data_IF_076210206354
#
_entry.id   IF_076210206354
#
_cell.length_a   1.000
_cell.length_b   1.000
_cell.length_c   1.000
_cell.angle_alpha   90.00
_cell.angle_beta   90.00
_cell.angle_gamma   90.00
#
_symmetry.space_group_name_H-M   'P 1'
#
loop_
_entity.id
_entity.type
_entity.pdbx_description
1 polymer ?
#
# COMPACT_ATOMS: atom_id res chain seq x y z
N UNK A 1 48.96 24.67 -13.34
CA UNK A 1 48.19 24.50 -14.48
C UNK A 1 46.71 24.14 -14.26
N UNK A 2 46.24 24.80 -14.26
CA UNK A 2 44.51 24.62 -14.03
C UNK A 2 43.93 23.72 -15.14
N UNK A 3 43.64 22.61 -15.58
CA UNK A 3 43.93 21.71 -16.95
C UNK A 3 42.17 22.66 -17.13
N UNK A 4 42.01 23.55 -18.13
CA UNK A 4 40.38 24.17 -18.13
C UNK A 4 40.57 22.92 -19.22
N UNK A 5 39.20 22.84 -18.40
CA UNK A 5 37.67 21.81 -19.07
C UNK A 5 37.19 22.67 -20.34
N UNK A 6 37.96 21.61 -21.05
CA UNK A 6 38.02 21.85 -22.56
C UNK A 6 36.53 21.68 -22.97
N UNK A 7 35.35 22.14 -23.23
CA UNK A 7 33.96 22.21 -23.35
C UNK A 7 34.36 21.54 -24.70
N UNK A 8 33.84 20.14 -25.17
CA UNK A 8 33.44 19.62 -27.06
C UNK A 8 32.56 20.66 -27.34
N UNK A 9 32.93 20.89 -28.55
CA UNK A 9 32.22 21.49 -29.63
C UNK A 9 30.77 21.04 -29.93
N UNK A 10 29.84 21.98 -29.44
CA UNK A 10 28.28 21.77 -29.45
C UNK A 10 27.82 21.28 -28.22
N UNK A 11 28.39 21.13 -26.98
CA UNK A 11 27.87 20.97 -25.60
C UNK A 11 27.60 22.59 -25.49
N UNK A 12 26.21 22.68 -24.83
CA UNK A 12 25.94 24.00 -24.25
C UNK A 12 26.65 24.26 -22.77
N UNK A 13 26.89 25.72 -22.76
CA UNK A 13 27.48 26.44 -21.64
C UNK A 13 27.24 25.65 -20.83
N UNK A 14 28.38 25.69 -19.11
CA UNK A 14 28.25 25.24 -17.90
C UNK A 14 26.37 25.68 -17.54
N UNK A 15 26.04 27.22 -17.47
CA UNK A 15 25.53 28.01 -17.15
C UNK A 15 24.57 27.43 -17.53
N UNK A 16 24.23 26.20 -18.78
CA UNK A 16 22.63 26.33 -19.25
C UNK A 16 22.87 24.69 -18.86
N UNK A 17 23.75 23.73 -18.48
CA UNK A 17 23.36 22.64 -17.83
C UNK A 17 23.03 22.78 -16.51
N UNK A 18 23.85 23.81 -15.55
CA UNK A 18 23.04 24.26 -14.49
C UNK A 18 21.92 24.41 -14.13
N UNK A 19 20.99 25.58 -15.07
CA UNK A 19 19.74 25.96 -14.91
C UNK A 19 18.77 24.43 -15.05
N UNK A 20 19.07 23.89 -16.14
CA UNK A 20 18.35 22.44 -16.42
C UNK A 20 18.06 21.86 -14.95
N UNK A 21 19.81 21.73 -14.23
CA UNK A 21 19.35 20.96 -13.43
C UNK A 21 18.51 21.54 -11.97
N UNK A 22 18.41 22.98 -12.05
CA UNK A 22 17.88 23.28 -11.02
C UNK A 22 16.56 23.49 -11.47
N UNK A 23 15.84 23.60 -12.67
CA UNK A 23 14.65 23.23 -13.26
C UNK A 23 14.32 22.49 -12.46
N UNK A 24 14.72 21.02 -13.12
CA UNK A 24 14.12 19.97 -12.92
C UNK A 24 14.48 19.24 -11.48
N UNK A 25 15.15 19.87 -10.89
CA UNK A 25 15.09 19.73 -8.90
C UNK A 25 13.75 20.71 -8.72
N UNK A 26 13.49 21.74 -9.12
CA UNK A 26 12.57 22.69 -8.77
C UNK A 26 10.95 21.85 -9.04
N UNK A 27 10.87 21.08 -10.70
CA UNK A 27 9.87 20.71 -10.79
C UNK A 27 9.29 19.02 -9.92
N UNK A 28 10.71 18.33 -9.69
CA UNK A 28 10.39 17.37 -8.79
C UNK A 28 10.16 17.88 -6.92
N UNK A 29 10.62 19.06 -6.93
CA UNK A 29 10.33 19.43 -5.56
C UNK A 29 8.99 19.84 -5.30
N UNK A 30 8.65 20.56 -6.25
CA UNK A 30 6.65 21.05 -6.74
C UNK A 30 6.01 19.62 -6.81
N UNK A 31 6.36 18.28 -7.30
CA UNK A 31 6.02 17.12 -7.58
C UNK A 31 5.63 16.59 -6.23
N UNK A 32 6.93 16.78 -5.57
CA UNK A 32 6.73 15.85 -3.84
C UNK A 32 5.92 16.67 -3.18
N UNK A 33 5.90 17.98 -3.08
CA UNK A 33 5.28 18.94 -2.28
C UNK A 33 4.21 19.01 -2.39
N UNK A 34 3.09 18.22 -3.47
CA UNK A 34 1.78 17.85 -3.59
C UNK A 34 1.58 16.76 -3.31
N UNK A 35 1.89 16.16 -2.88
CA UNK A 35 1.66 14.68 -2.69
C UNK A 35 1.49 14.31 -1.40
N UNK A 36 -0.16 14.40 -1.18
CA UNK A 36 -0.98 14.62 -0.28
C UNK A 36 -1.48 13.28 -0.35
N UNK A 37 -1.21 12.49 1.31
CA UNK A 37 -1.88 11.41 1.85
C UNK A 37 -3.72 11.58 1.70
N UNK A 38 -4.60 10.67 1.33
CA UNK A 38 -5.41 10.52 1.54
C UNK A 38 -6.06 9.18 2.31
N UNK A 39 -7.11 9.68 3.35
CA UNK A 39 -7.29 8.42 4.25
C UNK A 39 -8.84 8.06 4.39
N UNK A 40 -9.06 7.13 4.30
CA UNK A 40 -10.48 6.63 4.66
C UNK A 40 -10.91 5.17 4.57
N UNK A 41 -12.40 4.74 4.97
CA UNK A 41 -12.69 3.65 4.98
C UNK A 41 -13.87 3.59 4.51
N UNK A 42 -14.05 4.34 3.30
CA UNK A 42 -15.27 3.90 2.37
C UNK A 42 -14.88 2.59 1.45
N UNK A 43 -16.12 1.99 1.30
CA UNK A 43 -16.34 0.87 0.40
C UNK A 43 -15.92 -0.02 0.92
N UNK A 44 -15.01 -0.07 2.51
CA UNK A 44 -14.98 -1.49 3.29
C UNK A 44 -15.94 -2.18 3.44
N UNK A 45 -16.04 -3.49 3.01
CA UNK A 45 -17.77 -4.56 3.69
C UNK A 45 -16.87 -5.75 4.15
N UNK A 46 -17.26 -5.78 5.38
CA UNK A 46 -17.02 -7.11 5.88
C UNK A 46 -18.14 -8.15 5.85
N UNK A 47 -17.69 -9.47 5.38
CA UNK A 47 -17.96 -10.43 5.22
C UNK A 47 -17.98 -11.69 6.27
N UNK A 48 -19.20 -12.62 6.44
CA UNK A 48 -19.15 -14.17 6.95
C UNK A 48 -19.07 -13.57 8.63
N UNK A 49 -19.70 -12.34 9.34
CA UNK A 49 -19.87 -12.41 10.34
C UNK A 49 -18.37 -11.50 11.21
N UNK A 50 -17.30 -10.79 10.88
CA UNK A 50 -16.12 -10.58 10.66
C UNK A 50 -16.40 -8.75 11.00
N UNK A 51 -15.71 -8.70 12.05
CA UNK A 51 -16.11 -7.43 12.18
C UNK A 51 -14.50 -6.28 12.94
N UNK A 52 -14.69 -5.25 12.31
CA UNK A 52 -12.92 -4.40 13.15
C UNK A 52 -13.10 -3.26 12.40
N UNK A 53 -11.62 -2.56 13.12
CA UNK A 53 -11.45 -1.37 12.52
C UNK A 53 -10.30 -1.41 10.87
N UNK A 54 -10.98 -1.29 9.79
CA UNK A 54 -9.89 -1.08 8.72
C UNK A 54 -9.83 0.14 7.66
N UNK A 55 -8.96 0.71 7.71
CA UNK A 55 -8.75 1.86 6.69
C UNK A 55 -7.58 1.88 5.83
N UNK A 56 -8.01 2.85 5.10
CA UNK A 56 -6.78 2.74 3.92
C UNK A 56 -6.44 4.36 4.10
N UNK A 57 -4.68 4.18 3.75
CA UNK A 57 -4.42 5.72 2.96
C UNK A 57 -3.60 5.72 1.86
N UNK A 58 -3.85 6.53 0.77
CA UNK A 58 -3.05 6.54 -0.33
C UNK A 58 -2.66 8.01 -1.20
N UNK A 59 -1.32 7.75 -1.55
CA UNK A 59 -1.23 8.78 -2.47
C UNK A 59 -0.68 8.32 -4.27
N UNK A 60 -1.64 9.68 -4.58
CA UNK A 60 -1.68 9.54 -6.60
C UNK A 60 -0.33 9.63 -6.78
N UNK A 61 0.26 9.39 -7.93
CA UNK A 61 1.57 9.32 -8.31
C UNK A 61 1.37 8.97 -9.76
N UNK A 62 1.30 9.88 -10.49
CA UNK A 62 0.46 9.86 -12.10
C UNK A 62 -0.78 8.83 -11.78
N UNK A 63 -0.96 7.52 -12.79
CA UNK A 63 -1.69 7.26 -12.92
C UNK A 63 -1.73 6.04 -12.15
N UNK A 64 -1.13 5.89 -11.37
CA UNK A 64 -0.76 4.76 -10.22
C UNK A 64 -1.51 5.29 -8.44
N UNK A 65 -1.70 4.73 -7.35
CA UNK A 65 -1.94 4.67 -6.42
C UNK A 65 -0.77 3.52 -5.41
N UNK A 66 0.47 4.32 -4.21
CA UNK A 66 0.88 3.91 -3.62
C UNK A 66 0.08 3.57 -2.44
N UNK A 67 -0.78 2.48 -1.87
CA UNK A 67 -1.88 2.26 -0.81
C UNK A 67 -1.09 1.77 0.24
N UNK A 68 -1.50 1.98 1.68
CA UNK A 68 -1.18 1.32 2.94
C UNK A 68 -2.93 0.92 3.01
N UNK A 69 -2.86 -0.32 3.24
CA UNK A 69 -4.34 -0.77 3.99
C UNK A 69 -3.73 -1.64 5.70
N UNK A 70 -4.51 -0.75 6.52
CA UNK A 70 -4.45 -1.26 7.65
C UNK A 70 -5.67 -1.48 8.51
N UNK A 71 -5.77 -2.69 9.12
CA UNK A 71 -6.83 -3.64 9.90
C UNK A 71 -6.14 -4.26 11.38
N UNK A 72 -7.67 -4.08 12.07
CA UNK A 72 -7.15 -4.85 12.96
C UNK A 72 -9.16 -5.56 13.25
N UNK A 73 -9.15 -6.82 13.08
CA UNK A 73 -10.18 -7.86 12.88
C UNK A 73 -10.30 -8.95 13.91
N UNK A 74 -11.81 -8.86 14.04
CA UNK A 74 -11.72 -10.38 15.16
C UNK A 74 -13.34 -10.88 14.20
N UNK A 75 -13.05 -12.36 14.66
CA UNK A 75 -14.44 -13.25 13.87
C UNK A 75 -13.77 -14.57 13.99
N UNK A 76 -14.09 -15.61 13.35
CA UNK A 76 -14.12 -17.12 13.35
C UNK A 76 -13.88 -17.30 11.86
N UNK A 77 -12.61 -18.26 11.80
CA UNK A 77 -12.54 -19.13 10.62
C UNK A 77 -12.08 -20.26 11.08
N UNK A 78 -12.14 -21.99 10.03
CA UNK A 78 -11.92 -22.88 10.39
C UNK A 78 -10.77 -23.26 9.70
N UNK A 79 -9.88 -24.14 10.42
CA UNK A 79 -8.83 -24.45 10.57
C UNK A 79 -8.94 -25.00 8.47
N UNK A 80 -7.11 -24.94 8.26
CA UNK A 80 -6.94 -25.45 6.58
C UNK A 80 -8.36 -24.79 5.32
N UNK A 81 -9.03 -24.20 5.75
CA UNK A 81 -10.23 -23.33 4.91
C UNK A 81 -9.57 -21.96 4.74
N UNK A 82 -10.14 -21.65 3.37
CA UNK A 82 -9.84 -20.06 3.32
C UNK A 82 -11.54 -19.96 3.98
N UNK A 83 -11.12 -18.10 4.35
CA UNK A 83 -12.27 -17.76 4.61
C UNK A 83 -12.35 -16.10 4.17
N UNK A 84 -13.23 -15.65 3.28
CA UNK A 84 -13.04 -14.46 3.35
C UNK A 84 -14.14 -13.59 4.18
N UNK A 85 -12.41 -12.32 4.71
CA UNK A 85 -13.08 -11.25 5.85
C UNK A 85 -14.14 -10.40 5.75
N UNK A 86 -13.63 -9.66 4.13
CA UNK A 86 -13.79 -8.38 3.63
C UNK A 86 -14.06 -7.73 2.19
N UNK A 87 -14.65 -7.19 1.87
CA UNK A 87 -13.80 -6.78 0.34
C UNK A 87 -13.45 -5.76 0.69
N UNK A 88 -12.35 -4.46 -0.22
CA UNK A 88 -12.28 -3.50 -0.21
C UNK A 88 -12.45 -2.94 -1.78
N UNK A 89 -12.61 -1.59 -1.98
CA UNK A 89 -13.58 -0.98 -2.84
C UNK A 89 -12.43 -1.18 -4.39
N UNK A 90 -12.61 -1.42 -5.53
CA UNK A 90 -11.95 -1.64 -6.81
C UNK A 90 -10.90 -0.68 -6.96
N UNK A 91 -11.05 0.44 -6.58
CA UNK A 91 -10.14 1.91 -6.48
C UNK A 91 -8.43 1.37 -5.97
N UNK A 92 -8.64 0.94 -5.00
CA UNK A 92 -7.64 0.27 -3.86
C UNK A 92 -6.88 -0.98 -4.08
N UNK A 93 -7.91 -1.92 -5.38
CA UNK A 93 -7.21 -3.40 -5.31
C UNK A 93 -5.98 -3.22 -5.93
N UNK A 94 -5.01 -4.53 -5.41
CA UNK A 94 -3.90 -4.76 -5.97
C UNK A 94 -3.78 -5.62 -7.41
N UNK A 95 -3.45 -5.19 -8.18
CA UNK A 95 -2.95 -5.74 -9.60
C UNK A 95 -3.06 -7.43 -9.37
N UNK A 96 -1.83 -8.08 -8.07
CA UNK A 96 -1.27 -9.24 -8.05
C UNK A 96 -2.12 -9.23 -6.67
N UNK A 97 -2.35 -10.94 -6.16
CA UNK A 97 -2.07 -11.45 -5.10
C UNK A 97 -0.94 -10.75 -4.07
N UNK A 98 -1.96 -10.63 -2.90
CA UNK A 98 -0.91 -10.03 -1.94
C UNK A 98 -1.15 -11.04 -0.60
N UNK A 99 0.12 -11.19 0.27
CA UNK A 99 0.07 -12.51 1.32
C UNK A 99 0.90 -11.95 2.28
N UNK A 100 0.37 -11.50 3.00
CA UNK A 100 0.78 -11.48 4.95
C UNK A 100 0.83 -12.31 5.23
N UNK A 101 2.08 -13.11 5.99
CA UNK A 101 1.84 -14.21 7.33
C UNK A 101 1.77 -13.73 8.53
N UNK A 102 0.62 -14.06 9.14
CA UNK A 102 0.58 -13.84 10.59
C UNK A 102 1.61 -14.48 11.29
N UNK A 103 1.90 -14.27 12.87
CA UNK A 103 2.16 -15.06 13.88
C UNK A 103 1.60 -16.22 14.34
N UNK A 104 2.17 -17.39 14.20
CA UNK A 104 1.79 -18.76 14.50
C UNK A 104 1.21 -19.38 13.69
N UNK A 105 0.64 -19.26 12.73
CA UNK A 105 -0.33 -20.01 11.84
C UNK A 105 -1.16 -19.60 10.30
N UNK A 106 -1.11 -18.43 10.41
CA UNK A 106 -2.33 -18.12 9.50
C UNK A 106 -1.95 -17.27 8.59
N UNK A 107 -2.36 -16.90 7.24
CA UNK A 107 -2.02 -15.89 5.97
C UNK A 107 -3.36 -15.51 5.46
N UNK A 108 -3.11 -13.83 5.81
CA UNK A 108 -3.81 -13.07 5.55
C UNK A 108 -3.47 -13.00 3.96
N UNK A 109 -4.56 -13.03 3.13
CA UNK A 109 -4.25 -12.72 1.48
C UNK A 109 -5.48 -11.41 1.06
N UNK A 110 -4.66 -11.18 0.00
CA UNK A 110 -5.83 -10.00 -0.79
C UNK A 110 -6.04 -10.66 -2.09
N UNK A 111 -7.02 -10.98 -3.05
CA UNK A 111 -7.23 -11.97 -4.19
C UNK A 111 -8.15 -10.70 -5.08
N UNK A 112 -7.65 -10.15 -5.71
CA UNK A 112 -8.29 -8.78 -6.33
C UNK A 112 -8.93 -8.15 -5.56
N UNK A 113 -10.40 -7.80 -5.30
CA UNK A 113 -10.93 -6.88 -4.11
C UNK A 113 -11.10 -7.91 -2.71
N UNK A 114 -10.93 -8.76 -2.66
CA UNK A 114 -11.06 -9.80 -1.56
C UNK A 114 -10.44 -9.58 -0.59
N UNK A 115 -10.09 -9.69 1.20
CA UNK A 115 -9.37 -10.26 1.63
C UNK A 115 -10.12 -11.46 2.15
N UNK A 116 -9.36 -12.21 2.87
CA UNK A 116 -9.46 -13.40 3.04
C UNK A 116 -8.59 -14.47 3.82
N UNK A 117 -8.59 -14.94 4.92
CA UNK A 117 -7.58 -15.89 5.89
C UNK A 117 -7.52 -17.44 5.75
N UNK A 118 -6.05 -17.72 5.21
CA UNK A 118 -6.23 -19.22 5.39
C UNK A 118 -5.31 -19.95 7.28
N UNK A 119 -5.51 -20.06 7.58
CA UNK A 119 -5.13 -20.92 8.74
C UNK A 119 -4.62 -22.12 9.05
N UNK A 120 -3.42 -22.54 9.64
CA UNK A 120 -3.31 -24.03 10.06
C UNK A 120 -4.41 -24.28 10.89
N UNK A 121 -4.78 -23.39 12.11
CA UNK A 121 -5.52 -23.82 13.14
C UNK A 121 -6.54 -23.18 13.25
N UNK A 122 -7.54 -23.25 13.91
CA UNK A 122 -9.13 -22.60 13.74
C UNK A 122 -8.93 -21.26 14.68
N UNK A 123 -9.13 -20.52 13.95
CA UNK A 123 -8.82 -18.74 14.64
C UNK A 123 -10.59 -18.61 15.28
N UNK A 124 -10.70 -18.47 16.20
CA UNK A 124 -11.63 -18.25 17.07
C UNK A 124 -11.94 -16.56 17.69
N UNK A 125 -12.77 -16.28 17.76
CA UNK A 125 -12.99 -14.70 18.02
C UNK A 125 -12.75 -14.85 19.27
N UNK A 126 -12.25 -13.90 19.70
CA UNK A 126 -11.52 -13.17 21.19
C UNK A 126 -12.88 -13.16 22.24
N UNK A 127 -12.84 -13.89 23.18
CA UNK A 127 -14.08 -13.70 24.44
C UNK A 127 -13.47 -12.02 25.40
N UNK A 128 -12.49 -11.72 25.37
CA UNK A 128 -11.87 -11.00 25.80
C UNK A 128 -12.28 -9.22 24.82
N UNK A 129 -12.55 -9.38 23.83
CA UNK A 129 -12.81 -8.42 23.23
C UNK A 129 -11.26 -8.11 22.40
N UNK A 130 -10.50 -8.83 21.69
CA UNK A 130 -9.11 -8.16 21.66
C UNK A 130 -9.08 -8.94 20.35
N UNK A 131 -9.01 -8.29 19.38
CA UNK A 131 -8.67 -8.43 17.56
C UNK A 131 -7.72 -9.72 17.28
N UNK A 132 -8.26 -11.04 16.77
CA UNK A 132 -7.45 -11.91 16.51
C UNK A 132 -6.65 -11.88 14.93
N UNK A 133 -6.85 -11.14 14.25
CA UNK A 133 -6.05 -10.76 13.18
C UNK A 133 -5.76 -9.19 12.80
N UNK A 134 -4.66 -8.93 12.68
CA UNK A 134 -4.03 -7.26 12.17
C UNK A 134 -3.14 -7.74 11.34
N UNK A 135 -3.65 -6.65 10.53
CA UNK A 135 -2.39 -6.96 8.57
C UNK A 135 -2.44 -5.51 8.26
N UNK A 136 -1.14 -5.21 7.79
CA UNK A 136 -1.09 -4.26 7.05
C UNK A 136 0.00 -4.48 6.01
N UNK A 137 -1.40 -4.13 4.59
CA UNK A 137 -0.22 -4.32 3.40
C UNK A 137 -0.20 -3.03 3.00
N UNK A 138 1.15 -2.51 2.58
CA UNK A 138 1.73 -1.76 1.67
C UNK A 138 1.87 -1.70 0.18
N UNK A 139 1.03 -1.38 -1.03
CA UNK A 139 1.10 -1.77 -2.64
C UNK A 139 1.19 -0.58 -3.04
N UNK A 140 1.17 -1.25 -4.80
CA UNK A 140 1.15 0.09 -5.55
C UNK A 140 -0.16 -0.65 -6.40
N UNK A 141 -1.16 0.07 -6.76
CA UNK A 141 -2.69 -0.43 -7.89
C UNK A 141 -2.41 0.45 -9.06
#
# INVERSE_FOLDING_TARGET
MVDELKMTHGEDLWQGKYNRLVDTVEKMGGVVDQLHWTTSDDGIVFLNGWQGNVSYEYVQIGDKKLVSLRGAIKGNAKAAQYTELMTIPDNIKPKNRMLQYQYWDSIVQIVDNKIGVRSGGDIKESTDSTWNLVFEFNYVC
#
